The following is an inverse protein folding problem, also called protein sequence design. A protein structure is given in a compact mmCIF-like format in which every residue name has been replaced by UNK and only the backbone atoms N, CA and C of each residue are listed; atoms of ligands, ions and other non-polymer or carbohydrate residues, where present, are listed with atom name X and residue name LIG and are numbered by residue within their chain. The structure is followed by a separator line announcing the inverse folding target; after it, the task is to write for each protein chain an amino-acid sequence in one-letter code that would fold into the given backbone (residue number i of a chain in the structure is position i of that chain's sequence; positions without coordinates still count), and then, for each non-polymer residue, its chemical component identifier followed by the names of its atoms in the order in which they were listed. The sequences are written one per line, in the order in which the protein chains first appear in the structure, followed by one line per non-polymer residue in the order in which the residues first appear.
data_IF_664701685704
#
_entry.id   IF_664701685704
#
_cell.length_a   1.000
_cell.length_b   1.000
_cell.length_c   1.000
_cell.angle_alpha   90.00
_cell.angle_beta   90.00
_cell.angle_gamma   90.00
#
_symmetry.space_group_name_H-M   'P 1'
#
loop_
_entity.id
_entity.type
_entity.pdbx_description
1 polymer ?
#
# COMPACT_ATOMS: atom_id res chain seq x y z
N UNK A 1 21.32 7.45 7.08
CA UNK A 1 19.90 6.85 6.70
C UNK A 1 19.48 6.30 5.31
N UNK A 2 19.05 5.49 4.75
CA UNK A 2 19.01 4.83 3.50
C UNK A 2 18.06 4.91 3.36
N UNK A 3 17.97 5.82 1.85
CA UNK A 3 16.57 5.91 1.39
C UNK A 3 15.82 4.60 0.87
N UNK A 4 14.35 4.70 1.16
CA UNK A 4 13.79 3.57 0.76
C UNK A 4 13.15 4.12 0.07
N UNK A 5 12.45 2.89 -1.43
CA UNK A 5 11.74 3.13 -2.41
C UNK A 5 10.35 3.69 -1.68
N UNK A 6 9.36 4.00 -2.27
CA UNK A 6 8.40 4.92 -1.67
C UNK A 6 6.91 4.31 -3.17
N UNK A 7 6.23 3.62 -3.14
CA UNK A 7 5.02 4.08 -3.88
C UNK A 7 4.17 4.71 -3.68
N UNK A 8 4.52 5.83 -5.05
CA UNK A 8 3.21 7.08 -4.75
C UNK A 8 1.88 6.46 -5.33
N UNK A 9 1.02 7.04 -4.86
CA UNK A 9 -0.43 5.97 -5.24
C UNK A 9 -1.51 6.91 -5.25
N UNK A 10 -1.24 8.06 -4.54
CA UNK A 10 -2.20 9.12 -5.43
C UNK A 10 -1.69 10.93 -4.63
N UNK A 11 -2.00 11.81 -5.24
CA UNK A 11 -1.54 12.99 -5.20
C UNK A 11 -2.87 14.27 -4.41
N UNK A 12 -2.57 14.68 -3.94
CA UNK A 12 -3.75 15.60 -3.40
C UNK A 12 -2.41 17.46 -3.93
N UNK A 13 -3.00 18.16 -4.70
CA UNK A 13 -3.02 19.46 -4.85
C UNK A 13 -3.46 20.34 -3.94
N UNK A 14 -3.07 21.39 -3.28
CA UNK A 14 -3.20 21.80 -2.01
C UNK A 14 -3.78 22.87 -2.44
N UNK A 15 -4.29 24.19 -1.66
CA UNK A 15 -4.86 25.55 -2.08
C UNK A 15 -3.93 26.64 -2.05
N UNK A 16 -2.59 26.58 -1.94
CA UNK A 16 -1.31 26.90 -2.06
C UNK A 16 -0.47 26.58 -3.36
N UNK A 17 -1.15 25.79 -3.90
CA UNK A 17 0.12 25.49 -5.25
C UNK A 17 0.83 24.34 -4.75
N UNK A 18 1.26 23.94 -3.61
CA UNK A 18 1.88 23.02 -2.80
C UNK A 18 1.28 21.38 -3.06
N UNK A 19 1.79 20.41 -2.95
CA UNK A 19 0.95 19.12 -3.13
C UNK A 19 1.59 18.22 -2.38
N UNK A 20 0.62 17.26 -1.96
CA UNK A 20 1.25 16.35 -1.11
C UNK A 20 1.07 14.67 -1.34
N UNK A 21 1.29 13.56 -1.31
CA UNK A 21 1.59 12.52 -1.92
C UNK A 21 1.24 11.36 -0.96
N UNK A 22 0.36 10.45 -1.31
CA UNK A 22 0.34 9.36 -0.64
C UNK A 22 1.37 8.38 -1.34
N UNK A 23 2.24 7.72 -0.06
CA UNK A 23 3.10 7.03 -0.13
C UNK A 23 3.04 5.51 0.72
N UNK A 24 3.43 4.67 -0.06
CA UNK A 24 3.19 3.06 0.81
C UNK A 24 5.04 2.44 0.71
N UNK A 25 5.62 2.75 2.08
CA UNK A 25 7.42 1.90 1.53
C UNK A 25 6.95 1.05 1.44
N UNK A 26 8.17 0.39 0.19
CA UNK A 26 8.77 -0.63 -0.02
C UNK A 26 10.06 -1.64 1.19
N UNK A 27 9.64 -2.64 0.98
CA UNK A 27 11.01 -3.45 1.99
C UNK A 27 11.53 -4.57 0.86
N UNK A 28 12.57 -4.93 1.12
CA UNK A 28 13.48 -6.10 0.51
C UNK A 28 12.18 -7.71 1.27
N UNK A 29 11.97 -7.28 2.64
CA UNK A 29 11.97 -8.49 3.42
C UNK A 29 10.33 -8.55 3.22
N UNK A 30 10.04 -9.49 1.93
CA UNK A 30 8.61 -10.18 1.46
C UNK A 30 7.88 -11.08 2.16
N UNK A 31 8.14 -11.64 3.05
CA UNK A 31 7.07 -12.37 3.88
C UNK A 31 6.15 -13.10 3.30
N UNK A 32 6.14 -13.10 1.97
CA UNK A 32 5.26 -13.82 1.04
C UNK A 32 3.81 -14.70 1.46
N UNK A 33 4.26 -15.65 2.74
CA UNK A 33 3.19 -16.34 3.27
C UNK A 33 2.40 -15.82 4.58
N UNK A 34 2.95 -14.91 5.00
CA UNK A 34 2.20 -13.74 6.29
C UNK A 34 1.50 -12.67 5.62
N UNK A 35 1.93 -11.81 4.44
CA UNK A 35 1.69 -10.78 3.96
C UNK A 35 0.89 -10.91 2.33
N UNK A 36 0.43 -11.91 2.21
CA UNK A 36 -0.54 -12.18 0.87
C UNK A 36 -1.40 -10.31 0.07
N UNK A 37 -1.44 -10.07 1.27
CA UNK A 37 -2.42 -8.80 0.33
C UNK A 37 -1.64 -7.49 0.46
N UNK A 38 -0.13 -7.45 0.22
CA UNK A 38 0.36 -6.55 0.09
C UNK A 38 0.84 -6.48 -1.51
N UNK A 39 1.43 -5.34 -1.85
CA UNK A 39 1.66 -5.81 -3.28
C UNK A 39 3.35 -5.80 -3.28
N UNK A 40 3.55 -6.59 -4.82
CA UNK A 40 4.75 -7.15 -4.89
C UNK A 40 5.45 -6.83 -6.19
N UNK A 41 6.17 -6.20 -6.35
CA UNK A 41 7.42 -6.11 -7.86
C UNK A 41 8.27 -7.12 -7.36
N UNK A 42 8.35 -8.49 -8.20
CA UNK A 42 9.43 -9.42 -7.98
C UNK A 42 9.61 -9.76 -9.73
N UNK A 43 8.97 -9.66 -10.53
CA UNK A 43 9.65 -10.25 -11.68
C UNK A 43 10.52 -9.17 -12.20
N UNK A 44 11.77 -9.61 -13.03
CA UNK A 44 12.20 -8.67 -13.25
C UNK A 44 12.28 -7.68 -14.16
N UNK A 45 11.15 -7.73 -15.36
CA UNK A 45 10.91 -6.88 -16.31
C UNK A 45 10.00 -5.64 -15.19
N UNK A 46 9.51 -5.74 -14.60
CA UNK A 46 8.63 -5.29 -13.68
C UNK A 46 9.60 -4.41 -12.56
N UNK A 47 10.74 -4.73 -11.94
CA UNK A 47 11.73 -4.28 -11.13
C UNK A 47 12.56 -3.43 -12.27
N UNK A 48 13.19 -3.81 -13.66
CA UNK A 48 13.62 -2.51 -14.50
C UNK A 48 12.43 -1.61 -14.37
N UNK A 49 11.41 -1.59 -14.72
CA UNK A 49 10.38 -0.75 -14.78
C UNK A 49 9.99 0.11 -13.66
N UNK A 50 10.20 -0.39 -12.55
CA UNK A 50 10.08 0.64 -11.65
C UNK A 50 11.52 0.92 -10.88
N UNK A 51 12.60 0.75 -11.42
CA UNK A 51 13.97 1.34 -11.09
C UNK A 51 14.47 0.59 -9.52
N UNK A 52 13.71 -0.96 -9.29
CA UNK A 52 14.25 -1.39 -8.12
C UNK A 52 15.28 -2.54 -8.46
N UNK A 53 16.00 -2.31 -7.95
CA UNK A 53 17.35 -3.38 -8.03
C UNK A 53 17.01 -4.26 -7.39
N UNK A 54 15.59 -4.54 -6.39
CA UNK A 54 15.58 -5.94 -6.06
C UNK A 54 14.38 -6.12 -5.82
N UNK A 55 13.93 -7.36 -5.58
CA UNK A 55 12.06 -7.74 -5.01
C UNK A 55 11.60 -7.24 -4.27
N UNK A 56 10.85 -6.23 -4.15
CA UNK A 56 9.97 -5.30 -3.51
C UNK A 56 8.78 -5.63 -2.88
N UNK A 57 8.52 -5.35 -1.53
CA UNK A 57 7.32 -5.42 -1.02
C UNK A 57 6.37 -3.99 -0.52
N UNK A 58 5.42 -3.48 -0.65
CA UNK A 58 4.59 -2.49 -0.55
C UNK A 58 3.90 -3.06 0.53
N UNK A 59 3.75 -2.45 1.80
CA UNK A 59 3.06 -2.49 2.92
C UNK A 59 1.99 -1.57 2.69
N UNK A 60 1.00 -1.93 2.24
CA UNK A 60 -0.31 -1.57 1.98
C UNK A 60 -1.23 -1.07 3.57
N UNK A 61 -0.96 -1.69 4.51
CA UNK A 61 -1.58 -0.96 6.14
C UNK A 61 -0.60 0.25 6.21
N UNK A 62 0.76 0.95 6.21
CA UNK A 62 0.93 1.79 5.87
C UNK A 62 1.26 2.69 5.26
N UNK A 63 0.20 3.63 5.69
CA UNK A 63 0.13 4.62 4.00
C UNK A 63 0.59 6.18 4.90
N UNK A 64 1.38 6.95 4.17
CA UNK A 64 1.63 8.11 4.67
C UNK A 64 1.46 9.44 3.56
N UNK A 65 0.98 9.98 4.06
CA UNK A 65 0.71 11.92 3.17
C UNK A 65 1.96 12.32 3.34
N UNK A 66 2.76 12.62 2.23
CA UNK A 66 4.11 13.62 2.58
C UNK A 66 3.87 14.65 1.87
N UNK A 67 3.91 15.72 2.15
CA UNK A 67 4.73 17.08 1.10
C UNK A 67 5.62 16.77 0.47
N UNK A 68 5.30 17.23 -0.99
CA UNK A 68 6.33 16.84 -2.26
C UNK A 68 7.49 17.69 -1.89
N UNK A 69 8.31 17.40 -1.20
CA UNK A 69 9.33 18.24 -0.92
C UNK A 69 11.35 17.71 -0.44
N UNK A 70 12.10 18.48 -0.76
CA UNK A 70 13.28 17.36 -0.58
C UNK A 70 13.85 17.31 0.89
N UNK A 71 13.26 18.18 1.73
CA UNK A 71 13.42 16.97 2.94
C UNK A 71 12.34 15.38 2.97
N UNK A 72 11.70 15.05 2.40
CA UNK A 72 11.00 13.55 2.16
C UNK A 72 11.30 12.80 1.24
N UNK A 73 11.92 13.42 -0.52
CA UNK A 73 12.11 12.80 -1.20
C UNK A 73 13.36 13.60 -2.13
N UNK A 74 14.40 12.41 -1.90
CA UNK A 74 15.53 12.87 -2.86
C UNK A 74 15.98 11.75 -3.68
N UNK A 75 16.91 12.09 -5.04
CA UNK A 75 17.09 11.50 -6.01
C UNK A 75 17.95 10.19 -5.65
N UNK A 76 17.45 9.15 -5.92
CA UNK A 76 18.78 8.39 -5.53
C UNK A 76 20.10 8.48 -6.15
N UNK A 77 21.00 8.07 -5.78
CA UNK A 77 22.52 8.69 -6.19
C UNK A 77 22.91 8.09 -7.78
N UNK A 78 23.22 9.70 -8.20
CA UNK A 78 23.27 10.10 -9.84
C UNK A 78 22.10 10.58 -10.51
N UNK A 79 21.10 10.11 -10.04
CA UNK A 79 19.79 10.72 -10.52
C UNK A 79 19.32 12.15 -10.36
N UNK A 80 18.57 12.83 -11.59
CA UNK A 80 17.77 13.94 -11.45
C UNK A 80 16.53 14.38 -10.52
N UNK A 81 16.02 13.23 -10.41
CA UNK A 81 14.45 13.45 -9.53
C UNK A 81 14.54 11.99 -8.89
N UNK A 82 13.91 12.54 -8.16
CA UNK A 82 13.27 11.74 -6.84
C UNK A 82 12.87 10.23 -7.14
N UNK A 83 11.70 10.59 -8.51
CA UNK A 83 11.48 9.55 -9.28
C UNK A 83 12.41 8.18 -9.87
N UNK A 84 12.56 7.06 -9.08
CA UNK A 84 13.31 6.42 -9.99
C UNK A 84 12.81 4.97 -11.13
N UNK A 85 10.98 5.10 -10.94
CA UNK A 85 10.80 4.45 -12.40
C UNK A 85 9.28 4.36 -12.51
N UNK A 86 8.34 3.83 -13.17
CA UNK A 86 6.89 4.12 -13.47
C UNK A 86 6.64 2.43 -12.83
N UNK A 87 5.49 2.16 -12.54
CA UNK A 87 4.40 0.81 -12.43
C UNK A 87 4.04 0.64 -14.29
N UNK A 88 4.73 -0.46 -14.75
CA UNK A 88 3.97 -0.91 -16.20
C UNK A 88 2.33 -1.20 -15.77
N UNK A 89 1.31 -0.79 -17.17
CA UNK A 89 0.07 -1.32 -16.61
C UNK A 89 -0.21 -3.05 -16.22
N UNK A 90 0.45 -3.84 -16.75
CA UNK A 90 0.35 -4.82 -15.48
C UNK A 90 0.55 -4.76 -14.26
N UNK A 91 1.22 -4.26 -13.80
CA UNK A 91 1.77 -3.94 -12.23
C UNK A 91 0.39 -2.88 -11.75
N UNK A 92 -0.20 -1.81 -12.53
CA UNK A 92 -1.26 -0.82 -12.11
C UNK A 92 -2.26 -2.13 -11.75
N UNK A 93 -2.79 -2.87 -13.14
CA UNK A 93 -3.64 -3.39 -12.83
C UNK A 93 -3.44 -4.47 -11.74
N UNK A 94 -2.48 -5.14 -11.20
CA UNK A 94 -2.07 -6.12 -10.43
C UNK A 94 -2.34 -4.99 -8.70
N UNK A 95 -2.04 -4.25 -8.55
CA UNK A 95 -2.29 -3.07 -7.32
C UNK A 95 -3.30 -2.56 -7.08
N UNK A 96 -4.57 -2.35 -8.24
CA UNK A 96 -6.07 -2.06 -8.10
C UNK A 96 -6.37 -3.34 -7.66
N UNK A 97 -6.26 -4.44 -8.06
CA UNK A 97 -6.50 -6.05 -7.37
C UNK A 97 -6.44 -6.10 -5.88
N UNK A 98 -5.32 -5.96 -5.76
CA UNK A 98 -4.55 -6.07 -4.43
C UNK A 98 -5.62 -4.94 -3.48
N UNK A 99 -5.89 -3.69 -3.95
CA UNK A 99 -6.16 -2.97 -2.99
C UNK A 99 -8.04 -3.27 -2.92
N UNK A 100 -8.93 -3.47 -4.18
CA UNK A 100 -10.21 -3.56 -4.06
C UNK A 100 -10.04 -4.86 -3.19
N UNK A 101 -9.50 -6.29 -2.90
CA UNK A 101 -9.57 -7.40 -2.30
C UNK A 101 -9.53 -6.87 -0.73
N UNK A 102 -8.81 -5.82 -0.88
CA UNK A 102 -8.18 -5.82 0.91
C UNK A 102 -9.22 -4.93 1.42
N UNK A 103 -10.12 -3.81 0.70
CA UNK A 103 -10.85 -3.35 1.03
C UNK A 103 -12.21 -3.97 1.14
N UNK A 104 -12.90 -5.22 0.32
CA UNK A 104 -13.86 -5.93 0.35
C UNK A 104 -13.61 -6.97 2.01
N UNK A 105 -12.16 -7.15 1.94
CA UNK A 105 -11.77 -8.29 3.58
C UNK A 105 -12.41 -7.06 4.59
N UNK A 106 -11.60 -5.63 4.85
CA UNK A 106 -11.94 -5.33 5.48
C UNK A 106 -13.63 -4.77 6.27
N UNK A 107 -14.10 -4.42 4.75
CA UNK A 107 -15.56 -4.50 5.20
C UNK A 107 -16.21 -5.88 5.45
N UNK A 108 -16.14 -6.93 5.31
CA UNK A 108 -16.72 -8.31 5.62
C UNK A 108 -16.25 -8.26 7.34
N UNK A 109 -14.66 -8.20 7.30
CA UNK A 109 -14.39 -7.87 9.03
C UNK A 109 -15.21 -7.27 9.90
N UNK A 110 -15.76 -5.48 9.56
CA UNK A 110 -16.39 -4.93 9.85
C UNK A 110 -17.82 -5.17 10.05
N UNK A 111 -18.39 -6.12 8.87
CA UNK A 111 -19.87 -6.16 9.46
C UNK A 111 -20.17 -7.44 10.44
N UNK A 112 -18.83 -8.27 10.48
CA UNK A 112 -18.98 -9.87 11.47
C UNK A 112 -19.15 -9.29 12.98
N UNK A 113 -18.95 -8.43 13.48
CA UNK A 113 -19.01 -8.48 14.66
C UNK A 113 -20.73 -7.90 15.42
N UNK A 114 -21.16 -7.58 14.38
CA UNK A 114 -22.77 -6.35 14.41
C UNK A 114 -24.03 -7.39 15.09
N UNK A 115 -23.25 -8.59 13.58
CA UNK A 115 -24.14 -10.09 13.45
C UNK A 115 -23.87 -11.21 15.40
N UNK A 116 -22.77 -10.94 16.01
CA UNK A 116 -22.53 -11.66 17.41
C UNK A 116 -23.05 -11.18 18.19
N UNK A 117 -23.65 -9.82 18.45
CA UNK A 117 -24.14 -9.06 19.41
C UNK A 117 -25.59 -9.60 19.35
N UNK A 118 -26.43 -10.05 18.53
CA UNK A 118 -28.20 -10.25 18.61
C UNK A 118 -28.32 -11.83 18.88
N UNK A 119 -27.80 -12.65 19.47
CA UNK A 119 -28.51 -13.35 20.52
C UNK A 119 -29.36 -12.96 21.42
N UNK A 120 -29.75 -13.29 21.83
CA UNK A 120 -30.72 -13.06 22.56
C UNK A 120 -30.31 -14.31 23.90
N UNK A 121 -29.69 -13.98 24.90
CA UNK A 121 -29.22 -14.74 26.04
C UNK A 121 -30.80 -14.83 26.84
N UNK A 122 -31.11 -15.90 27.13
CA UNK A 122 -32.76 -15.86 27.91
C UNK A 122 -33.11 -17.44 27.63
N UNK A 123 -32.67 -18.38 28.37
CA UNK A 123 -33.40 -19.54 28.80
C UNK A 123 -34.52 -19.38 29.42
N UNK A 124 -35.52 -19.72 29.63
CA UNK A 124 -36.60 -19.72 30.92
C UNK A 124 -37.48 -21.16 30.53
N UNK A 125 -37.29 -22.32 30.45
CA UNK A 125 -38.26 -23.23 31.00
C UNK A 125 -39.20 -22.57 32.17
N UNK A 126 -40.82 -22.81 32.01
CA UNK A 126 -42.03 -23.69 33.11
C UNK A 126 -42.91 -23.76 32.27
N UNK A 127 -43.30 -24.95 31.98
CA UNK A 127 -43.94 -25.64 33.08
C UNK A 127 -45.69 -25.45 32.68
#
# INVERSE_FOLDING_TARGET
MYARPGLVRNVAILEDGTADVEVVYGTTKLKLLERKDDFFITKMSEMVACGLDRATRFDLDKIFWLPWSSDWFEPLHGGSSPVIGTLTAHSIKMLQITVSLRQARKAEAEIEPELKLGKPTGAGEQS
#
